data_IF_315052781703
#
_entry.id   IF_315052781703
#
_cell.length_a   1.000
_cell.length_b   1.000
_cell.length_c   1.000
_cell.angle_alpha   90.00
_cell.angle_beta   90.00
_cell.angle_gamma   90.00
#
_symmetry.space_group_name_H-M   'P 1'
#
loop_
_entity.id
_entity.type
_entity.pdbx_description
1 polymer ?
#
# COMPACT_ATOMS: atom_id res chain seq x y z
N UNK A 1 -5.09 38.15 -26.21
CA UNK A 1 -3.59 37.82 -25.39
C UNK A 1 -3.46 37.14 -24.17
N UNK A 2 -4.93 36.98 -23.54
CA UNK A 2 -5.01 35.87 -22.52
C UNK A 2 -4.46 34.32 -22.94
N UNK A 3 -5.51 34.18 -24.24
CA UNK A 3 -5.42 32.40 -23.85
C UNK A 3 -3.93 32.12 -24.73
N UNK A 4 -3.08 33.14 -25.97
CA UNK A 4 -2.09 32.59 -26.28
C UNK A 4 -1.38 32.56 -25.13
N UNK A 5 -1.26 33.26 -24.03
CA UNK A 5 -0.11 33.28 -23.11
C UNK A 5 -0.32 31.80 -22.20
N UNK A 6 -2.31 31.59 -21.50
CA UNK A 6 -2.26 30.90 -21.03
C UNK A 6 -2.25 29.46 -21.38
N UNK A 7 -1.78 29.36 -22.85
CA UNK A 7 -1.45 28.27 -23.51
C UNK A 7 -0.07 27.85 -23.29
N UNK A 8 0.58 28.98 -23.99
CA UNK A 8 2.19 28.71 -23.83
C UNK A 8 2.65 28.35 -22.28
N UNK A 9 2.01 29.18 -21.61
CA UNK A 9 2.39 28.79 -19.70
C UNK A 9 2.78 26.91 -19.58
N UNK A 10 0.91 26.79 -19.93
CA UNK A 10 0.42 25.37 -20.29
C UNK A 10 1.46 24.50 -20.86
N UNK A 11 1.92 24.65 -22.38
CA UNK A 11 2.81 24.00 -22.93
C UNK A 11 3.89 23.80 -21.92
N UNK A 12 4.84 24.85 -21.95
CA UNK A 12 6.28 25.25 -21.15
C UNK A 12 5.86 24.15 -19.35
N UNK A 13 4.54 24.41 -18.91
CA UNK A 13 4.72 23.47 -17.50
C UNK A 13 4.94 21.83 -17.75
N UNK A 14 4.11 21.53 -18.80
CA UNK A 14 3.81 20.32 -19.49
C UNK A 14 4.87 19.47 -19.76
N UNK A 15 5.81 20.18 -20.63
CA UNK A 15 7.55 20.60 -20.92
C UNK A 15 8.72 19.75 -19.86
N UNK A 16 7.92 20.90 -18.97
CA UNK A 16 9.10 20.83 -17.74
C UNK A 16 8.50 18.95 -16.76
N UNK A 17 7.31 19.31 -16.93
CA UNK A 17 6.70 17.82 -16.22
C UNK A 17 7.45 16.84 -16.85
N UNK A 18 7.30 16.87 -17.78
CA UNK A 18 7.70 14.99 -18.66
C UNK A 18 9.82 14.97 -18.28
N UNK A 19 10.38 16.07 -17.69
CA UNK A 19 11.82 15.81 -17.62
C UNK A 19 12.32 15.02 -16.42
N UNK A 20 11.53 14.64 -16.06
CA UNK A 20 11.86 13.53 -14.56
C UNK A 20 10.55 13.27 -13.55
N UNK A 21 10.17 12.05 -14.11
CA UNK A 21 8.99 11.23 -13.82
C UNK A 21 9.80 10.08 -12.48
N UNK A 22 9.68 10.47 -11.47
CA UNK A 22 10.35 9.48 -9.99
C UNK A 22 9.39 8.53 -9.66
N UNK A 23 9.11 7.40 -10.39
CA UNK A 23 8.37 6.45 -10.05
C UNK A 23 8.05 5.17 -11.28
N UNK A 24 7.43 4.40 -10.58
CA UNK A 24 7.82 3.21 -11.53
C UNK A 24 6.63 2.85 -12.70
N UNK A 25 5.90 4.01 -13.05
CA UNK A 25 5.24 4.48 -14.73
C UNK A 25 4.39 3.16 -14.66
N UNK A 26 3.87 2.36 -13.79
CA UNK A 26 3.63 1.11 -14.28
C UNK A 26 2.09 0.99 -14.66
N UNK A 27 1.41 1.93 -15.48
CA UNK A 27 0.44 1.73 -16.19
C UNK A 27 1.07 2.08 -17.57
N UNK A 28 1.85 2.85 -17.41
CA UNK A 28 2.78 3.11 -18.82
C UNK A 28 3.55 2.07 -19.55
N UNK A 29 4.25 1.47 -18.23
CA UNK A 29 4.94 0.56 -18.50
C UNK A 29 4.20 -1.21 -19.30
N UNK A 30 2.36 -1.15 -19.17
CA UNK A 30 1.75 -1.90 -19.46
C UNK A 30 1.36 -1.77 -20.74
N UNK A 31 1.08 -0.52 -21.07
CA UNK A 31 0.97 -0.04 -22.74
C UNK A 31 2.12 -0.40 -23.45
N UNK A 32 3.58 -0.17 -22.82
CA UNK A 32 4.62 0.02 -23.64
C UNK A 32 4.65 -1.84 -23.99
N UNK A 33 4.95 -2.81 -22.96
CA UNK A 33 4.73 -4.29 -23.29
C UNK A 33 3.93 -4.78 -24.01
N UNK A 34 2.26 -4.21 -23.97
CA UNK A 34 1.57 -4.32 -25.08
C UNK A 34 2.11 -4.06 -26.59
N UNK A 35 2.52 -3.11 -26.45
CA UNK A 35 3.13 -2.19 -28.13
C UNK A 35 4.55 -3.53 -28.52
N UNK A 36 5.05 -3.73 -27.39
CA UNK A 36 5.84 -5.15 -27.81
C UNK A 36 5.77 -6.31 -28.26
N UNK A 37 4.52 -6.39 -27.78
CA UNK A 37 4.17 -8.05 -27.78
C UNK A 37 3.03 -7.82 -29.23
N UNK A 38 2.51 -6.62 -29.40
CA UNK A 38 1.87 -6.17 -30.93
C UNK A 38 2.56 -7.03 -32.34
N UNK A 39 3.68 -6.68 -32.54
CA UNK A 39 4.23 -7.31 -33.70
C UNK A 39 5.43 -7.17 -33.44
N UNK A 40 6.33 -8.08 -34.70
CA UNK A 40 7.83 -8.53 -34.47
C UNK A 40 8.34 -7.84 -35.05
N UNK A 41 7.96 -6.68 -35.85
CA UNK A 41 8.70 -6.03 -36.25
C UNK A 41 9.30 -4.80 -36.06
N UNK A 42 10.52 -4.05 -35.75
CA UNK A 42 11.10 -2.78 -35.10
C UNK A 42 10.15 -1.73 -35.34
N UNK A 43 9.94 -1.36 -37.03
CA UNK A 43 9.66 -0.26 -37.65
C UNK A 43 7.73 -0.04 -37.54
N UNK A 44 7.48 -1.66 -37.69
CA UNK A 44 6.03 -1.86 -37.47
C UNK A 44 5.76 -1.47 -35.79
N UNK A 45 6.67 -1.65 -34.92
CA UNK A 45 5.97 -1.09 -33.58
C UNK A 45 6.22 0.36 -33.19
N UNK A 46 7.18 0.82 -34.11
CA UNK A 46 7.03 2.17 -34.65
C UNK A 46 5.84 2.92 -34.50
N UNK A 47 5.43 2.26 -35.68
CA UNK A 47 3.80 2.51 -36.00
C UNK A 47 3.05 2.47 -35.21
N UNK A 48 3.13 1.28 -34.35
CA UNK A 48 1.86 0.99 -33.24
C UNK A 48 1.86 1.85 -32.11
N UNK A 49 3.33 2.73 -31.92
CA UNK A 49 3.44 3.33 -31.17
C UNK A 49 3.05 4.95 -31.56
N UNK A 50 2.84 4.88 -33.04
CA UNK A 50 2.80 6.49 -32.99
C UNK A 50 1.33 6.36 -33.45
N UNK A 51 0.53 5.45 -33.51
CA UNK A 51 -1.13 5.06 -33.04
C UNK A 51 -1.45 5.37 -32.06
N UNK A 52 -0.84 4.65 -30.88
CA UNK A 52 -0.82 4.83 -29.37
C UNK A 52 -0.49 6.27 -28.45
N UNK A 53 0.10 6.96 -29.40
CA UNK A 53 0.33 8.20 -28.69
C UNK A 53 -0.49 8.95 -27.82
N UNK A 54 -1.93 8.39 -27.91
CA UNK A 54 -3.06 9.80 -27.02
C UNK A 54 -3.23 8.80 -26.01
N UNK A 55 -2.85 7.38 -25.92
CA UNK A 55 -2.71 6.42 -24.87
C UNK A 55 -2.08 6.54 -24.04
N UNK A 56 -0.68 6.43 -24.67
CA UNK A 56 0.57 6.87 -23.71
C UNK A 56 0.55 8.24 -22.66
N UNK A 57 0.07 9.18 -23.62
CA UNK A 57 -0.57 10.55 -22.87
C UNK A 57 -0.69 10.81 -22.15
N UNK A 58 -2.36 9.78 -21.95
CA UNK A 58 -3.29 9.89 -20.57
C UNK A 58 -2.49 8.27 -20.06
N UNK A 59 -1.81 7.31 -20.05
CA UNK A 59 -1.22 6.86 -19.13
C UNK A 59 -0.29 7.25 -18.56
N UNK A 60 0.35 7.99 -18.91
CA UNK A 60 1.92 8.92 -18.71
C UNK A 60 1.38 9.97 -17.77
N UNK A 61 0.21 10.46 -17.86
CA UNK A 61 -0.60 11.12 -16.85
C UNK A 61 -1.36 10.80 -15.30
N UNK A 62 -1.48 9.69 -15.57
CA UNK A 62 -2.39 8.98 -15.03
C UNK A 62 -1.10 7.79 -14.19
N UNK A 63 -0.25 7.86 -14.21
CA UNK A 63 1.27 7.46 -13.49
C UNK A 63 1.67 8.27 -12.49
N UNK A 64 1.60 9.76 -13.36
CA UNK A 64 2.13 10.46 -12.63
C UNK A 64 1.31 11.44 -11.57
N UNK A 65 0.33 11.67 -12.03
CA UNK A 65 -1.20 12.31 -10.75
C UNK A 65 -1.26 10.78 -9.37
N UNK A 66 -1.64 9.74 -10.29
CA UNK A 66 -2.43 8.67 -9.01
C UNK A 66 -1.36 8.21 -8.86
N UNK A 67 -0.57 7.07 -9.59
CA UNK A 67 -0.19 5.76 -9.46
C UNK A 67 1.22 6.17 -8.76
N UNK A 68 1.99 6.95 -9.26
CA UNK A 68 3.13 7.19 -8.71
C UNK A 68 3.05 8.14 -7.44
N UNK A 69 2.04 9.09 -7.13
CA UNK A 69 1.84 9.56 -6.13
C UNK A 69 1.26 8.97 -4.77
N UNK A 70 0.53 7.65 -5.58
CA UNK A 70 0.14 6.48 -4.28
C UNK A 70 1.50 6.17 -4.02
N UNK A 71 2.39 5.55 -4.79
CA UNK A 71 3.64 4.61 -4.66
C UNK A 71 4.86 5.04 -3.62
N UNK A 72 4.36 6.64 -4.16
CA UNK A 72 5.71 7.49 -2.75
C UNK A 72 5.48 7.62 -1.13
N UNK A 73 3.80 7.45 -1.59
CA UNK A 73 3.07 7.20 0.11
C UNK A 73 2.90 6.21 0.45
N UNK A 74 2.74 5.65 0.07
CA UNK A 74 2.77 3.98 0.51
C UNK A 74 3.84 2.81 0.20
N UNK A 75 4.94 3.72 0.11
CA UNK A 75 6.13 3.01 -0.50
C UNK A 75 6.14 2.01 -1.09
N UNK A 76 4.70 1.18 -2.22
CA UNK A 76 5.17 0.22 -2.76
C UNK A 76 3.76 0.84 -3.62
N UNK A 77 4.10 0.13 -5.33
CA UNK A 77 3.19 0.50 -6.22
C UNK A 77 1.71 -0.25 -5.87
N UNK A 78 0.72 0.23 -6.41
CA UNK A 78 -0.62 -0.27 -6.17
C UNK A 78 -0.84 -1.48 -7.14
N UNK A 79 -0.02 -1.27 -8.31
CA UNK A 79 -0.81 -2.33 -9.49
C UNK A 79 0.43 -3.06 -9.67
N UNK A 80 2.07 -2.72 -9.14
CA UNK A 80 2.79 -3.90 -9.28
C UNK A 80 3.45 -4.30 -7.95
N UNK A 81 2.81 -3.87 -6.84
CA UNK A 81 3.33 -4.27 -5.36
C UNK A 81 4.86 -4.20 -5.65
N UNK A 82 5.49 -3.24 -6.19
CA UNK A 82 7.11 -3.36 -6.67
C UNK A 82 7.34 -1.70 -5.65
N UNK A 83 8.53 -2.03 -4.42
CA UNK A 83 8.81 -1.31 -3.92
C UNK A 83 9.47 0.45 -4.56
N UNK A 84 8.48 1.44 -3.72
CA UNK A 84 9.45 2.80 -4.37
C UNK A 84 11.05 3.05 -4.71
N UNK A 85 11.50 3.79 -5.52
CA UNK A 85 12.67 3.86 -5.63
C UNK A 85 13.42 4.75 -4.63
N UNK A 86 12.45 5.35 -3.67
CA UNK A 86 13.52 6.44 -2.54
C UNK A 86 13.78 5.11 -1.45
N UNK A 87 13.41 4.06 -1.39
CA UNK A 87 13.33 3.18 -0.72
C UNK A 87 14.27 2.77 -0.74
N UNK A 88 15.21 2.56 -1.79
CA UNK A 88 16.18 1.79 -1.90
C UNK A 88 17.27 2.17 -1.02
N UNK A 89 17.86 0.92 -0.42
CA UNK A 89 19.29 1.22 0.24
C UNK A 89 20.66 1.52 -0.79
N UNK A 90 20.72 2.48 -0.54
CA UNK A 90 22.17 3.20 -1.67
C UNK A 90 23.14 4.10 -0.59
N UNK A 91 24.34 3.67 -1.08
CA UNK A 91 25.20 4.67 -0.35
C UNK A 91 23.99 6.40 -0.58
N UNK A 92 24.81 6.93 0.42
CA UNK A 92 23.96 8.54 0.37
C UNK A 92 25.04 9.73 1.15
N UNK A 93 25.27 10.95 -0.04
CA UNK A 93 26.21 11.39 0.86
C UNK A 93 25.87 12.16 2.11
N UNK A 94 24.34 12.11 2.36
CA UNK A 94 24.12 13.17 3.57
C UNK A 94 23.28 11.85 4.00
N UNK A 95 23.46 11.65 5.77
CA UNK A 95 22.60 11.07 6.42
C UNK A 95 21.92 11.55 7.17
N UNK A 96 20.38 11.15 6.75
CA UNK A 96 19.23 12.13 7.97
C UNK A 96 18.90 11.37 8.85
N UNK A 97 18.86 9.93 8.05
CA UNK A 97 17.76 8.80 9.05
C UNK A 97 18.51 8.63 10.81
N UNK A 98 20.25 9.26 10.43
CA UNK A 98 20.82 8.75 11.76
C UNK A 98 20.68 9.56 12.82
N UNK A 99 19.78 10.54 12.35
CA UNK A 99 19.12 11.53 13.82
C UNK A 99 17.88 11.36 13.85
N UNK A 100 16.81 10.73 12.77
CA UNK A 100 15.44 10.62 13.20
C UNK A 100 15.10 9.43 13.67
N UNK A 101 13.81 9.91 14.38
CA UNK A 101 13.33 8.44 15.12
C UNK A 101 12.92 7.62 13.91
N UNK A 102 13.31 6.17 14.58
CA UNK A 102 12.54 5.39 13.33
C UNK A 102 11.06 5.42 12.49
N UNK A 103 10.07 5.93 13.60
CA UNK A 103 9.24 5.94 13.11
C UNK A 103 8.89 6.69 12.00
N UNK A 104 10.21 7.45 11.59
CA UNK A 104 9.73 8.72 10.43
C UNK A 104 10.76 7.88 9.30
N UNK A 105 11.47 6.87 9.44
CA UNK A 105 12.10 6.61 7.85
C UNK A 105 11.64 5.47 7.09
N UNK A 106 9.96 5.55 7.07
CA UNK A 106 9.28 4.63 6.48
C UNK A 106 8.30 5.62 5.92
N UNK A 107 7.68 4.93 4.40
CA UNK A 107 6.35 5.66 4.36
C UNK A 107 5.23 6.21 5.07
N UNK A 108 4.44 6.63 4.84
CA UNK A 108 3.92 7.08 6.61
C UNK A 108 2.57 6.92 6.58
N UNK A 109 2.06 6.35 4.98
CA UNK A 109 0.95 5.66 4.68
C UNK A 109 0.97 4.01 4.71
N UNK A 110 0.94 3.16 5.20
CA UNK A 110 0.81 1.60 5.22
C UNK A 110 0.15 1.44 3.64
N UNK A 111 0.46 0.33 3.12
CA UNK A 111 -0.13 0.31 1.78
C UNK A 111 -1.80 0.55 1.44
N UNK A 112 -2.56 0.80 1.12
CA UNK A 112 -3.60 0.72 0.48
C UNK A 112 -4.03 -0.71 0.02
N UNK A 113 -2.98 -1.42 0.26
CA UNK A 113 -3.19 -2.94 0.59
C UNK A 113 -3.38 -3.70 1.62
N UNK A 114 -3.58 -3.15 3.00
CA UNK A 114 -3.90 -3.26 4.12
C UNK A 114 -5.68 -3.29 4.59
N UNK A 115 -6.32 -4.14 3.37
CA UNK A 115 -7.18 -4.95 3.50
C UNK A 115 -7.00 -6.28 4.64
N UNK A 116 -6.33 -5.76 5.73
CA UNK A 116 -6.24 -6.72 6.92
C UNK A 116 -7.17 -7.46 7.20
N UNK A 117 -8.13 -8.45 6.55
CA UNK A 117 -9.38 -8.85 6.74
C UNK A 117 -9.05 -10.30 7.33
N UNK A 118 -9.40 -10.79 8.03
CA UNK A 118 -9.81 -11.99 9.02
C UNK A 118 -9.85 -13.13 7.74
N UNK A 119 -9.19 -13.84 7.19
CA UNK A 119 -9.81 -15.05 6.38
C UNK A 119 -10.13 -16.09 7.00
N UNK A 120 -8.98 -16.79 8.46
CA UNK A 120 -9.19 -17.91 8.54
C UNK A 120 -9.59 -17.69 10.75
N UNK A 121 -9.88 -17.41 11.51
CA UNK A 121 -9.80 -17.74 12.69
C UNK A 121 -9.96 -18.98 13.62
N UNK A 122 -8.98 -19.80 13.80
CA UNK A 122 -8.97 -20.69 14.83
C UNK A 122 -8.87 -20.55 16.30
N UNK A 123 -10.08 -21.30 17.39
CA UNK A 123 -9.90 -20.96 18.71
C UNK A 123 -10.02 -22.09 19.37
N UNK A 124 -8.98 -22.50 20.12
CA UNK A 124 -7.88 -23.31 21.24
C UNK A 124 -7.94 -22.74 22.71
N UNK A 125 -8.68 -23.97 23.10
CA UNK A 125 -9.06 -23.54 24.72
C UNK A 125 -7.25 -24.56 25.33
N UNK A 126 -6.80 -22.75 25.60
CA UNK A 126 -4.69 -23.34 26.19
C UNK A 126 -4.65 -23.92 27.36
N UNK A 127 -6.04 -23.56 28.19
CA UNK A 127 -6.10 -24.21 29.89
C UNK A 127 -7.08 -23.49 29.96
N UNK A 128 -7.50 -23.99 32.01
CA UNK A 128 -8.80 -23.93 32.37
C UNK A 128 -9.01 -22.65 32.36
N UNK A 129 -8.03 -21.70 32.12
CA UNK A 129 -8.43 -20.38 32.33
C UNK A 129 -8.25 -19.52 31.24
N UNK A 130 -7.45 -20.24 30.44
CA UNK A 130 -7.02 -19.42 28.72
C UNK A 130 -7.62 -19.96 27.72
N UNK A 131 -7.61 -19.01 26.72
CA UNK A 131 -8.24 -19.12 25.65
C UNK A 131 -7.10 -18.89 24.47
N UNK A 132 -6.67 -19.43 23.32
CA UNK A 132 -6.11 -18.91 22.39
C UNK A 132 -7.13 -18.91 20.71
N UNK A 133 -6.85 -17.86 20.04
CA UNK A 133 -6.96 -17.52 19.03
C UNK A 133 -5.96 -17.56 17.43
N UNK A 134 -5.56 -18.25 17.02
CA UNK A 134 -4.99 -17.75 16.17
C UNK A 134 -5.51 -17.31 14.80
N UNK A 135 -5.35 -16.35 14.15
CA UNK A 135 -5.61 -15.31 13.25
C UNK A 135 -4.59 -15.53 11.89
N UNK A 136 -5.25 -15.59 10.90
CA UNK A 136 -4.47 -15.57 9.90
C UNK A 136 -5.71 -14.70 9.00
N UNK A 137 -4.87 -13.56 8.61
CA UNK A 137 -5.14 -12.24 7.69
C UNK A 137 -4.76 -12.89 6.18
N UNK A 138 -6.00 -12.05 4.99
CA UNK A 138 -5.97 -12.71 3.73
C UNK A 138 -4.40 -12.46 3.09
N UNK A 139 -3.70 -11.63 3.65
CA UNK A 139 -2.27 -11.00 3.32
C UNK A 139 -0.99 -12.19 3.78
N UNK A 140 -1.80 -13.03 4.67
CA UNK A 140 -1.01 -13.92 5.17
C UNK A 140 -0.25 -13.86 6.40
N UNK A 141 -0.30 -12.45 6.70
CA UNK A 141 -0.09 -12.29 8.29
C UNK A 141 -0.77 -13.06 9.15
N UNK A 142 -0.19 -13.66 10.06
CA UNK A 142 -0.99 -14.37 11.42
C UNK A 142 -0.73 -13.65 13.12
N UNK A 143 -1.48 -13.63 13.35
CA UNK A 143 -1.77 -12.54 14.62
C UNK A 143 -2.44 -14.01 15.88
N UNK A 144 -2.01 -13.88 17.20
CA UNK A 144 -2.65 -14.54 18.32
C UNK A 144 -3.22 -13.78 19.50
N UNK A 145 -4.41 -14.26 19.37
CA UNK A 145 -5.31 -13.54 20.42
C UNK A 145 -5.26 -14.16 21.61
N UNK A 146 -4.88 -13.95 22.94
CA UNK A 146 -5.00 -14.52 24.24
C UNK A 146 -5.76 -14.55 24.75
N UNK A 147 -7.12 -14.89 25.44
CA UNK A 147 -7.66 -14.56 26.67
C UNK A 147 -7.55 -14.84 27.78
N UNK A 148 -6.77 -14.42 29.26
CA UNK A 148 -6.69 -14.87 30.19
C UNK A 148 -7.89 -14.18 31.34
N UNK A 149 -8.22 -15.27 32.11
CA UNK A 149 -9.33 -15.23 32.90
C UNK A 149 -8.48 -15.25 34.77
N UNK A 150 -8.82 -13.87 35.35
CA UNK A 150 -8.17 -14.35 36.78
C UNK A 150 -9.28 -13.92 37.77
N UNK A 151 -9.49 -14.63 38.24
CA UNK A 151 -11.31 -14.53 39.19
C UNK A 151 -12.34 -13.89 38.18
N UNK A 152 -12.31 -13.15 38.46
CA UNK A 152 -13.64 -12.39 38.00
C UNK A 152 -13.21 -11.62 37.18
N UNK A 153 -11.90 -11.18 36.47
CA UNK A 153 -11.31 -10.38 35.30
C UNK A 153 -11.28 -11.11 34.18
N UNK A 154 -10.93 -10.83 33.10
CA UNK A 154 -11.32 -10.94 31.73
C UNK A 154 -9.82 -10.50 30.96
N UNK A 155 -8.65 -10.65 30.88
CA UNK A 155 -7.81 -9.47 29.94
C UNK A 155 -7.68 -10.60 28.41
N UNK A 156 -7.65 -9.41 27.56
CA UNK A 156 -6.94 -10.00 26.38
C UNK A 156 -5.91 -9.49 25.72
N UNK A 157 -5.12 -10.20 25.12
CA UNK A 157 -3.90 -9.42 24.82
C UNK A 157 -3.45 -9.82 22.82
N UNK A 158 -3.12 -9.55 22.46
CA UNK A 158 -3.03 -9.44 20.92
C UNK A 158 -1.24 -9.73 20.72
N UNK A 159 -0.96 -10.46 20.74
CA UNK A 159 0.51 -10.77 20.25
C UNK A 159 1.21 -10.17 21.41
N UNK A 160 0.81 -10.73 22.79
CA UNK A 160 1.64 -10.17 24.10
C UNK A 160 1.30 -8.99 24.86
N UNK A 161 0.53 -7.94 24.12
CA UNK A 161 0.01 -6.82 24.06
C UNK A 161 -1.35 -6.84 24.54
N UNK A 162 -1.47 -5.73 26.08
CA UNK A 162 -2.72 -6.14 26.27
C UNK A 162 -3.30 -5.15 25.63
N UNK A 163 -4.71 -5.82 25.15
CA UNK A 163 -5.36 -4.47 23.92
C UNK A 163 -7.09 -4.78 24.54
N UNK A 164 -7.50 -5.96 25.57
CA UNK A 164 -8.62 -5.03 26.24
C UNK A 164 -9.11 -5.52 27.60
N UNK A 165 -9.92 -5.49 28.33
CA UNK A 165 -10.15 -6.03 29.60
C UNK A 165 -11.64 -5.59 30.02
N UNK A 166 -12.63 -7.09 30.38
CA UNK A 166 -13.35 -7.21 31.20
C UNK A 166 -13.89 -8.12 32.20
N UNK A 167 -15.28 -8.30 32.97
CA UNK A 167 -15.30 -8.60 33.49
C UNK A 167 -16.25 -9.77 33.10
N UNK A 168 -16.46 -11.12 33.94
CA UNK A 168 -17.46 -12.32 33.74
C UNK A 168 -18.60 -11.53 33.88
N UNK A 169 -19.22 -11.01 34.77
CA UNK A 169 -20.62 -10.39 34.60
C UNK A 169 -20.81 -9.74 33.42
N UNK A 170 -19.79 -8.82 33.05
CA UNK A 170 -20.36 -7.57 32.05
C UNK A 170 -20.26 -8.57 30.71
N UNK A 171 -19.71 -9.62 30.54
CA UNK A 171 -19.87 -10.37 29.24
C UNK A 171 -20.81 -11.45 29.13
N UNK A 172 -21.04 -12.04 30.37
CA UNK A 172 -22.33 -12.74 30.40
C UNK A 172 -23.66 -11.59 30.31
N UNK A 173 -23.90 -10.51 30.75
CA UNK A 173 -24.87 -9.64 30.11
C UNK A 173 -25.15 -9.05 29.03
N UNK A 174 -23.79 -9.21 28.10
CA UNK A 174 -23.86 -8.92 26.68
C UNK A 174 -24.19 -10.25 25.76
N UNK A 175 -23.93 -11.59 26.65
CA UNK A 175 -24.71 -12.73 25.91
C UNK A 175 -26.16 -12.53 26.41
N UNK A 176 -26.72 -11.99 27.04
CA UNK A 176 -28.39 -12.09 27.03
C UNK A 176 -29.15 -10.88 26.75
N UNK A 177 -28.03 -9.86 25.43
CA UNK A 177 -28.80 -9.05 24.70
C UNK A 177 -28.94 -9.90 23.02
N UNK A 178 -27.96 -10.95 23.15
CA UNK A 178 -27.91 -11.48 21.75
C UNK A 178 -29.20 -12.35 21.16
N UNK A 179 -30.06 -12.26 21.08
CA UNK A 179 -30.74 -12.74 20.87
C UNK A 179 -32.09 -11.75 20.25
#
# INVERSE_FOLDING_TARGET
MNNIVLKAVGITLFASALTGCVGSNAVTGKVMKFNLEAVDNRYARAGVNFLLAPVYGITSAADYVVFNSLEFWTGKNPITDSPHIFDSKVETHIKVNDDLDPSLQEAPISPISNNRQIDTGEMIQADENSVKMHIVYNNGETAVLEGFKNGENVSYYMDGKLVAQTTIAKLAALNSHAV
#
